data_IF_796353583454
#
_entry.id   IF_796353583454
#
_cell.length_a   1.000
_cell.length_b   1.000
_cell.length_c   1.000
_cell.angle_alpha   90.00
_cell.angle_beta   90.00
_cell.angle_gamma   90.00
#
_symmetry.space_group_name_H-M   'P 1'
#
loop_
_entity.id
_entity.type
_entity.pdbx_description
1 polymer ?
#
# COMPACT_ATOMS: atom_id res chain seq x y z
N UNK A 1 16.60 3.07 -9.47
CA UNK A 1 15.72 1.81 -9.27
C UNK A 1 15.03 2.15 -8.50
N UNK A 2 13.86 2.26 -8.95
CA UNK A 2 12.29 2.70 -8.18
C UNK A 2 11.60 1.03 -6.81
N UNK A 3 11.76 1.56 -5.70
CA UNK A 3 11.79 0.89 -4.80
C UNK A 3 10.46 -0.01 -4.75
N UNK A 4 10.58 -1.01 -4.14
CA UNK A 4 9.16 -2.12 -4.30
C UNK A 4 7.41 -1.13 -3.86
N UNK A 5 8.43 -0.20 -2.65
CA UNK A 5 7.27 0.85 -1.76
C UNK A 5 6.78 1.85 -2.42
N UNK A 6 7.24 2.11 -3.51
CA UNK A 6 6.31 3.42 -4.66
C UNK A 6 5.68 2.29 -5.59
N UNK A 7 6.19 1.53 -6.08
CA UNK A 7 4.97 0.17 -6.86
C UNK A 7 3.49 -0.44 -6.13
N UNK A 8 4.09 -0.77 -4.81
CA UNK A 8 3.00 -0.87 -4.12
C UNK A 8 1.72 0.02 -3.50
N UNK A 9 2.43 1.63 -3.64
CA UNK A 9 1.48 2.80 -3.30
C UNK A 9 0.65 3.28 -4.66
N UNK A 10 1.23 2.75 -5.86
CA UNK A 10 0.89 3.10 -7.45
C UNK A 10 -0.40 2.56 -7.49
N UNK A 11 -0.20 0.96 -7.33
CA UNK A 11 -1.45 -0.20 -6.98
C UNK A 11 -2.48 0.40 -6.10
N UNK A 12 -1.97 0.14 -4.84
CA UNK A 12 -2.86 1.15 -3.48
C UNK A 12 -3.94 2.48 -4.13
N UNK A 13 -3.01 3.45 -5.01
CA UNK A 13 -4.16 4.46 -5.21
C UNK A 13 -4.83 4.11 -6.18
N UNK A 14 -4.20 3.01 -7.26
CA UNK A 14 -5.45 2.56 -8.46
C UNK A 14 -6.40 1.56 -7.78
N UNK A 15 -6.31 1.36 -6.32
CA UNK A 15 -7.43 0.33 -6.35
C UNK A 15 -7.18 -1.49 -6.71
N UNK A 16 -6.02 -1.30 -6.91
CA UNK A 16 -5.57 -3.10 -7.45
C UNK A 16 -5.03 -3.78 -6.62
N UNK A 17 -5.66 -4.41 -5.45
CA UNK A 17 -5.74 -5.09 -4.43
C UNK A 17 -5.03 -6.41 -4.56
N UNK A 18 -5.42 -7.18 -5.65
CA UNK A 18 -4.34 -8.05 -6.38
C UNK A 18 -2.71 -8.10 -5.94
N UNK A 19 -2.60 -7.21 -6.91
CA UNK A 19 -0.82 -6.90 -6.84
C UNK A 19 -0.34 -5.91 -5.92
N UNK A 20 -1.40 -5.31 -5.26
CA UNK A 20 -0.79 -4.61 -3.59
C UNK A 20 -0.74 -6.06 -2.91
N UNK A 21 -1.50 -6.88 -2.83
CA UNK A 21 -1.31 -8.57 -1.97
C UNK A 21 0.13 -9.24 -2.21
N UNK A 22 -0.14 -9.09 -3.60
CA UNK A 22 1.28 -9.90 -4.10
C UNK A 22 2.45 -9.25 -3.53
N UNK A 23 2.46 -7.64 -4.25
CA UNK A 23 4.00 -7.27 -3.48
C UNK A 23 3.69 -7.56 -1.99
N UNK A 24 2.95 -7.38 -1.24
CA UNK A 24 3.45 -7.02 0.04
C UNK A 24 3.53 -9.11 0.98
N UNK A 25 3.03 -9.85 0.21
CA UNK A 25 3.14 -11.30 0.22
C UNK A 25 4.93 -11.36 0.07
N UNK A 26 5.19 -11.10 -1.69
CA UNK A 26 6.47 -11.58 -2.31
C UNK A 26 7.88 -10.78 -1.43
N UNK A 27 7.11 -9.62 -0.76
CA UNK A 27 8.23 -9.33 -0.14
C UNK A 27 8.46 -8.65 1.21
N UNK A 28 9.19 -9.52 2.13
CA UNK A 28 8.95 -9.05 3.58
C UNK A 28 9.57 -7.97 4.43
N UNK A 29 10.61 -7.28 3.20
CA UNK A 29 11.65 -6.42 3.49
C UNK A 29 10.37 -5.00 3.42
N UNK A 30 9.01 -5.26 2.57
CA UNK A 30 8.72 -3.77 2.51
C UNK A 30 7.69 -4.21 3.44
N UNK A 31 7.28 -5.09 4.02
CA UNK A 31 6.13 -5.52 5.36
C UNK A 31 7.23 -4.92 6.54
N UNK A 32 8.36 -5.19 6.63
CA UNK A 32 9.05 -4.45 7.94
C UNK A 32 9.09 -3.14 7.68
N UNK A 33 9.00 -1.91 6.43
CA UNK A 33 9.23 -0.99 5.97
C UNK A 33 7.88 -0.38 5.93
N UNK A 34 6.59 -0.86 6.07
CA UNK A 34 5.41 -0.40 5.67
C UNK A 34 4.90 -0.35 7.39
N UNK A 35 4.92 0.54 8.07
CA UNK A 35 4.50 1.29 9.11
C UNK A 35 2.83 1.58 8.62
N UNK A 36 1.84 0.36 9.48
CA UNK A 36 0.92 0.47 9.31
C UNK A 36 0.24 2.20 9.64
N UNK A 37 0.84 2.48 10.44
CA UNK A 37 0.41 4.05 11.00
C UNK A 37 0.83 5.14 10.17
N UNK A 38 1.72 4.94 9.67
CA UNK A 38 2.89 5.91 8.84
C UNK A 38 1.62 6.46 7.42
N UNK A 39 1.00 7.55 7.55
CA UNK A 39 0.95 8.33 6.23
C UNK A 39 2.06 8.42 5.11
N UNK A 40 1.44 8.09 4.22
CA UNK A 40 2.28 7.53 2.62
C UNK A 40 3.11 9.20 2.14
N UNK A 41 2.71 10.32 3.18
CA UNK A 41 3.08 11.87 3.08
C UNK A 41 1.88 12.40 2.06
N UNK A 42 2.13 13.63 2.13
CA UNK A 42 1.46 14.70 1.22
C UNK A 42 0.92 14.61 0.54
N UNK A 43 2.02 13.74 -1.14
CA UNK A 43 1.69 13.50 -2.10
C UNK A 43 0.62 12.15 -1.98
N UNK A 44 0.12 11.57 -1.18
CA UNK A 44 -0.99 10.71 -0.78
C UNK A 44 -1.44 11.11 0.36
N UNK A 45 -1.92 12.11 -0.23
CA UNK A 45 -2.76 13.10 0.84
C UNK A 45 -2.81 12.74 2.48
N UNK A 46 -1.49 12.62 3.20
CA UNK A 46 -1.71 11.82 4.30
C UNK A 46 -2.05 10.35 4.58
N UNK A 47 -2.40 9.95 3.66
CA UNK A 47 -3.62 8.80 3.78
C UNK A 47 -2.74 7.70 4.55
N UNK A 48 -3.59 6.94 5.08
CA UNK A 48 -2.45 5.46 5.61
C UNK A 48 -2.83 4.35 4.46
N UNK A 49 -2.11 3.06 4.70
CA UNK A 49 -2.62 1.91 3.41
C UNK A 49 -3.85 1.45 4.15
N UNK A 50 -4.64 1.66 5.34
CA UNK A 50 -6.15 1.13 5.78
C UNK A 50 -6.89 2.34 4.57
N UNK A 51 -6.78 3.42 4.47
CA UNK A 51 -7.87 4.71 4.18
C UNK A 51 -7.62 4.03 2.72
N UNK A 52 -6.76 3.97 1.78
CA UNK A 52 -7.26 3.50 0.74
C UNK A 52 -7.92 2.21 0.34
N UNK A 53 -7.59 1.18 1.34
CA UNK A 53 -8.14 -0.39 1.42
C UNK A 53 -9.15 -0.06 1.86
N UNK A 54 -9.95 1.30 2.76
CA UNK A 54 -10.93 1.61 2.76
C UNK A 54 -11.54 1.88 1.16
N UNK A 55 -11.14 3.05 1.37
CA UNK A 55 -11.84 3.54 -0.28
C UNK A 55 -11.84 2.53 -1.31
N UNK A 56 -11.11 1.93 -1.56
CA UNK A 56 -11.31 1.23 -2.54
C UNK A 56 -11.97 -0.52 -2.34
N UNK A 57 -12.57 -0.48 -0.67
CA UNK A 57 -13.02 -1.56 -0.48
C UNK A 57 -12.38 -3.11 -0.95
N UNK A 58 -10.81 -3.31 -0.17
CA UNK A 58 -10.20 -4.11 -0.27
C UNK A 58 -10.14 -4.95 0.64
N UNK A 59 -11.01 -5.84 0.47
CA UNK A 59 -11.54 -6.44 1.46
C UNK A 59 -10.69 -7.41 2.57
N UNK A 60 -9.27 -8.06 1.65
CA UNK A 60 -8.23 -8.84 1.96
C UNK A 60 -7.00 -7.71 2.61
N UNK A 61 -7.46 -6.72 3.24
CA UNK A 61 -6.44 -5.76 3.43
C UNK A 61 -7.20 -4.97 4.57
N UNK A 62 -8.66 -5.24 4.99
CA UNK A 62 -9.31 -5.13 5.77
C UNK A 62 -9.45 -6.02 7.46
#
# INVERSE_FOLDING_TARGET
MGNHASKFRKHLQRGDEFAVMQLYERHADMRKSLDANASYGEHFNNNTALHFACIHAMKLMI
#
